data_IF_275951258900
#
_entry.id   IF_275951258900
#
_cell.length_a   1.000
_cell.length_b   1.000
_cell.length_c   1.000
_cell.angle_alpha   90.00
_cell.angle_beta   90.00
_cell.angle_gamma   90.00
#
_symmetry.space_group_name_H-M   'P 1'
#
loop_
_entity.id
_entity.type
_entity.pdbx_description
1 polymer ?
#
# COMPACT_ATOMS: atom_id res chain seq x y z
N UNK A 1 -10.43 -4.46 -22.40
CA UNK A 1 -9.39 -3.93 -23.13
C UNK A 1 -9.03 -3.15 -21.53
N UNK A 2 -7.50 -3.37 -21.58
CA UNK A 2 -6.58 -2.66 -20.30
C UNK A 2 -6.56 -1.40 -20.12
N UNK A 3 -7.31 -0.32 -19.22
CA UNK A 3 -6.59 0.64 -19.05
C UNK A 3 -5.57 1.67 -18.71
N UNK A 4 -4.43 0.31 -19.03
CA UNK A 4 -3.30 0.99 -18.32
C UNK A 4 -2.15 1.56 -19.01
N UNK A 5 -2.48 1.96 -20.20
CA UNK A 5 -2.37 3.06 -21.07
C UNK A 5 -2.07 4.43 -20.54
N UNK A 6 -2.82 4.51 -19.66
CA UNK A 6 -3.50 6.11 -18.82
C UNK A 6 -2.64 6.45 -17.57
N UNK A 7 -1.97 5.23 -17.59
CA UNK A 7 -0.61 5.41 -15.98
C UNK A 7 0.61 6.16 -16.35
N UNK A 8 1.00 6.64 -16.52
CA UNK A 8 2.39 7.79 -16.59
C UNK A 8 3.43 6.71 -17.08
N UNK A 9 4.14 6.73 -18.56
CA UNK A 9 5.54 6.10 -18.70
C UNK A 9 6.11 6.33 -17.59
N UNK A 10 6.49 7.66 -17.07
CA UNK A 10 7.51 8.07 -15.88
C UNK A 10 7.20 6.71 -15.02
N UNK A 11 6.01 6.57 -14.33
CA UNK A 11 5.66 6.08 -13.22
C UNK A 11 6.09 3.97 -13.34
N UNK A 12 5.56 4.04 -15.01
CA UNK A 12 6.11 2.50 -15.14
C UNK A 12 6.84 2.16 -15.03
N UNK A 13 8.31 3.23 -15.52
CA UNK A 13 9.92 3.04 -15.27
C UNK A 13 9.99 2.82 -14.01
N UNK A 14 9.45 3.05 -13.07
CA UNK A 14 9.53 3.57 -11.74
C UNK A 14 8.77 2.08 -10.41
N UNK A 15 7.85 2.03 -10.94
CA UNK A 15 7.02 0.71 -10.39
C UNK A 15 6.54 -0.46 -11.57
N UNK A 16 6.28 -1.63 -10.79
CA UNK A 16 5.58 -2.59 -11.69
C UNK A 16 4.22 -2.42 -11.49
N UNK A 17 3.43 -2.24 -12.51
CA UNK A 17 2.34 -1.44 -12.14
C UNK A 17 1.44 -2.59 -13.30
N UNK A 18 0.11 -3.07 -12.27
CA UNK A 18 -1.21 -4.17 -12.75
C UNK A 18 -2.23 -3.34 -12.24
N UNK A 19 -2.75 -3.66 -13.38
CA UNK A 19 -4.45 -3.26 -13.05
C UNK A 19 -5.49 -4.49 -13.01
N UNK A 20 -6.55 -4.41 -12.32
CA UNK A 20 -7.64 -5.02 -12.31
C UNK A 20 -9.03 -4.64 -13.09
N UNK A 21 -9.98 -5.26 -13.68
CA UNK A 21 -10.98 -4.59 -14.12
C UNK A 21 -10.82 -2.85 -14.14
N UNK A 22 -10.00 -2.71 -15.10
CA UNK A 22 -9.71 -0.93 -15.62
C UNK A 22 -9.72 -0.52 -14.80
N UNK A 23 -9.02 -0.38 -13.32
CA UNK A 23 -8.94 0.57 -12.51
C UNK A 23 -8.08 1.65 -12.47
N UNK A 24 -7.49 1.76 -13.69
CA UNK A 24 -6.60 3.22 -14.06
C UNK A 24 -7.94 3.93 -15.02
N UNK A 25 -8.57 3.43 -15.47
CA UNK A 25 -10.19 4.04 -16.42
C UNK A 25 -10.80 4.37 -14.95
N UNK A 26 -11.28 4.16 -13.83
CA UNK A 26 -11.88 4.22 -12.65
C UNK A 26 -11.14 5.69 -12.10
N UNK A 27 -10.10 5.84 -11.33
CA UNK A 27 -9.16 6.95 -11.23
C UNK A 27 -9.04 8.14 -12.01
N UNK A 28 -8.81 7.74 -13.29
CA UNK A 28 -8.70 8.61 -14.47
C UNK A 28 -10.01 9.51 -14.45
N UNK A 29 -11.16 9.35 -14.62
CA UNK A 29 -12.18 9.34 -14.65
C UNK A 29 -13.39 10.40 -13.48
N UNK A 30 -13.63 8.95 -12.61
CA UNK A 30 -14.41 9.11 -11.84
C UNK A 30 -13.49 9.97 -10.36
N UNK A 31 -12.60 9.77 -10.39
CA UNK A 31 -11.60 10.20 -9.32
C UNK A 31 -10.43 10.72 -9.57
N UNK A 32 -10.17 11.89 -10.47
CA UNK A 32 -8.97 12.36 -11.02
C UNK A 32 -8.10 13.61 -10.36
N UNK A 33 -9.32 13.85 -9.28
CA UNK A 33 -8.16 14.78 -7.89
C UNK A 33 -7.11 13.65 -7.44
N UNK A 34 -7.98 13.15 -6.85
CA UNK A 34 -7.18 11.77 -5.90
C UNK A 34 -6.13 10.86 -7.01
N UNK A 35 -6.36 10.58 -7.82
CA UNK A 35 -5.26 10.46 -8.83
C UNK A 35 -4.16 10.98 -9.39
N UNK A 36 -4.43 11.91 -9.60
CA UNK A 36 -3.26 13.10 -9.51
C UNK A 36 -2.44 13.06 -8.54
N UNK A 37 -3.19 13.08 -7.30
CA UNK A 37 -2.00 13.21 -5.96
C UNK A 37 -1.44 11.80 -5.63
N UNK A 38 -2.21 10.73 -6.06
CA UNK A 38 -1.17 9.35 -6.04
C UNK A 38 -0.36 9.19 -7.08
N UNK A 39 -0.40 10.27 -8.03
CA UNK A 39 0.60 9.87 -9.24
C UNK A 39 1.95 10.95 -8.54
N UNK A 40 1.81 12.50 -7.90
CA UNK A 40 2.52 13.12 -7.18
C UNK A 40 2.89 12.14 -5.97
N UNK A 41 2.39 11.88 -5.36
CA UNK A 41 3.26 11.00 -4.36
C UNK A 41 4.06 9.59 -4.64
N UNK A 42 3.57 9.13 -5.85
CA UNK A 42 4.61 8.22 -6.27
C UNK A 42 6.06 8.61 -6.66
N UNK A 43 5.48 9.71 -7.51
CA UNK A 43 6.74 10.28 -8.16
C UNK A 43 7.68 10.67 -7.47
N UNK A 44 7.09 11.33 -6.09
CA UNK A 44 8.08 11.79 -4.78
C UNK A 44 8.42 11.13 -3.98
N UNK A 45 8.22 9.61 -3.84
CA UNK A 45 8.83 8.79 -3.10
C UNK A 45 10.70 8.35 -3.62
N UNK A 46 11.37 8.02 -2.53
CA UNK A 46 12.68 7.31 -2.96
C UNK A 46 12.44 6.22 -1.74
N UNK A 47 13.19 5.38 -2.44
CA UNK A 47 13.95 4.81 -1.05
C UNK A 47 15.09 4.38 -0.74
N UNK A 48 15.34 5.20 0.36
CA UNK A 48 16.59 5.49 1.05
C UNK A 48 17.32 4.49 1.43
N UNK A 49 18.78 4.19 1.49
CA UNK A 49 19.60 3.20 2.16
C UNK A 49 19.31 3.59 3.40
N UNK A 50 19.60 4.76 4.19
CA UNK A 50 19.63 5.13 5.35
C UNK A 50 18.39 4.54 6.30
N UNK A 51 16.79 4.64 5.08
CA UNK A 51 15.52 3.94 5.88
C UNK A 51 15.55 2.61 6.07
N UNK A 52 16.09 1.80 4.89
CA UNK A 52 16.16 0.19 4.26
C UNK A 52 17.07 -0.38 6.26
N UNK A 53 17.96 0.34 6.13
CA UNK A 53 19.08 0.17 7.42
C UNK A 53 18.36 0.41 8.78
N UNK A 54 17.76 1.13 8.56
CA UNK A 54 17.22 1.56 10.12
C UNK A 54 16.74 0.37 10.62
N UNK A 55 16.56 0.70 11.70
CA UNK A 55 15.94 -0.29 12.69
C UNK A 55 14.40 -0.30 12.23
N UNK A 56 13.83 -1.25 12.77
CA UNK A 56 12.12 -0.84 12.58
C UNK A 56 11.49 -0.64 14.14
N UNK A 57 10.81 0.00 14.28
CA UNK A 57 10.22 0.46 15.57
C UNK A 57 8.53 -0.33 14.73
N UNK A 58 7.54 0.57 15.42
CA UNK A 58 6.01 0.22 14.93
C UNK A 58 5.68 0.17 13.78
N UNK A 59 6.41 1.51 13.26
CA UNK A 59 5.92 1.93 11.48
C UNK A 59 7.45 1.99 11.22
N UNK A 60 7.60 1.27 9.50
CA UNK A 60 8.90 1.60 9.22
C UNK A 60 9.24 3.10 8.85
N UNK A 61 10.38 3.72 8.94
CA UNK A 61 10.67 5.21 7.77
C UNK A 61 10.12 5.34 6.15
N UNK A 62 10.52 3.81 6.18
CA UNK A 62 9.34 3.74 4.57
C UNK A 62 8.20 3.76 4.73
N UNK A 63 7.46 3.17 5.33
CA UNK A 63 6.00 2.97 5.03
C UNK A 63 5.63 4.79 5.61
N UNK A 64 5.94 5.29 6.72
CA UNK A 64 5.97 6.48 7.12
C UNK A 64 6.05 7.74 6.03
N UNK A 65 7.21 7.85 5.15
CA UNK A 65 7.94 8.48 4.56
C UNK A 65 6.29 8.50 3.13
N UNK A 66 5.83 7.30 2.69
CA UNK A 66 4.64 7.67 1.68
C UNK A 66 3.44 7.82 2.13
N UNK A 67 2.85 7.14 3.50
CA UNK A 67 1.50 7.90 4.58
C UNK A 67 1.66 9.41 4.01
N UNK A 68 2.84 10.14 4.91
CA UNK A 68 3.06 11.86 4.71
C UNK A 68 2.58 12.37 3.82
N UNK A 69 3.09 11.92 2.53
CA UNK A 69 2.75 12.18 1.48
C UNK A 69 1.02 12.25 1.38
N UNK A 70 0.50 11.36 1.29
CA UNK A 70 -0.73 11.69 1.52
C UNK A 70 -1.16 11.88 2.46
N UNK A 71 -1.40 12.01 3.71
CA UNK A 71 -1.94 12.82 4.75
C UNK A 71 -1.55 14.37 4.65
N UNK A 72 -0.41 14.81 4.03
CA UNK A 72 -0.70 16.02 3.54
C UNK A 72 -1.23 16.54 2.69
N UNK A 73 -1.61 15.89 1.75
CA UNK A 73 -2.86 16.22 1.09
C UNK A 73 -4.56 15.42 1.32
N UNK A 74 -4.48 15.65 2.69
CA UNK A 74 -5.20 15.40 3.13
C UNK A 74 -6.60 13.99 3.20
N UNK A 75 -5.60 13.24 2.64
CA UNK A 75 -6.15 11.29 2.39
C UNK A 75 -6.20 11.02 4.22
N UNK A 76 -6.70 10.17 4.65
CA UNK A 76 -7.29 9.62 6.12
C UNK A 76 -6.89 8.17 6.18
N UNK A 77 -6.81 8.00 7.47
CA UNK A 77 -6.81 6.79 8.11
C UNK A 77 -8.11 6.31 8.27
N UNK A 78 -8.90 5.70 7.72
CA UNK A 78 -10.40 5.12 8.26
C UNK A 78 -11.30 3.65 8.37
N UNK A 79 -11.83 4.03 9.64
CA UNK A 79 -12.37 2.67 9.51
C UNK A 79 -13.88 2.61 9.27
N UNK A 80 -14.38 1.92 8.52
CA UNK A 80 -15.23 2.01 8.10
C UNK A 80 -16.67 0.62 8.96
N UNK A 81 -17.10 1.33 9.56
CA UNK A 81 -18.51 0.78 10.51
C UNK A 81 -19.30 0.20 9.46
N UNK A 82 -19.46 -1.31 9.38
CA UNK A 82 -20.32 -1.79 8.71
C UNK A 82 -21.41 -2.88 9.13
N UNK A 83 -22.67 -2.71 8.78
CA UNK A 83 -23.67 -4.13 9.19
C UNK A 83 -24.57 -4.43 8.11
N UNK A 84 -24.97 -5.64 8.58
CA UNK A 84 -26.30 -5.63 7.37
C UNK A 84 -27.22 -5.69 8.72
N UNK A 85 -28.41 -5.71 8.06
CA UNK A 85 -29.66 -5.23 8.84
C UNK A 85 -30.49 -6.39 8.08
N UNK A 86 -31.21 -7.30 9.01
CA UNK A 86 -32.55 -8.39 8.51
C UNK A 86 -33.73 -8.28 9.69
N UNK A 87 -34.58 -7.71 9.13
CA UNK A 87 -35.73 -7.31 9.97
C UNK A 87 -35.03 -6.76 11.16
N UNK A 88 -35.40 -6.81 12.12
CA UNK A 88 -34.86 -6.22 13.36
C UNK A 88 -33.73 -6.56 13.79
N UNK A 89 -32.66 -7.38 13.36
CA UNK A 89 -31.60 -8.32 14.03
C UNK A 89 -30.43 -6.81 13.20
N UNK A 90 -29.63 -6.66 13.93
CA UNK A 90 -27.97 -5.86 12.87
C UNK A 90 -26.97 -6.97 13.21
N UNK A 91 -26.45 -7.16 12.25
CA UNK A 91 -25.10 -8.40 12.00
C UNK A 91 -24.12 -7.31 12.09
N UNK A 92 -23.09 -7.10 12.73
CA UNK A 92 -21.82 -6.21 12.14
C UNK A 92 -20.96 -6.94 11.23
N UNK A 93 -20.19 -6.20 10.10
CA UNK A 93 -19.51 -6.67 9.15
C UNK A 93 -18.57 -6.11 9.68
N UNK A 94 -17.39 -7.07 9.92
CA UNK A 94 -15.65 -7.01 10.04
C UNK A 94 -15.63 -6.49 8.93
N UNK A 95 -14.60 -4.68 9.29
CA UNK A 95 -13.96 -4.26 8.38
C UNK A 95 -12.31 -3.98 8.83
N UNK A 96 -11.62 -4.22 7.67
CA UNK A 96 -10.32 -3.37 7.91
C UNK A 96 -10.01 -1.95 8.07
N UNK A 97 -8.97 -1.40 9.22
CA UNK A 97 -8.81 0.11 8.49
C UNK A 97 -8.32 -0.08 7.18
N UNK A 98 -8.70 1.36 6.42
CA UNK A 98 -7.83 1.46 4.98
C UNK A 98 -6.62 2.42 5.38
N UNK A 99 -5.85 2.41 5.15
CA UNK A 99 -4.36 3.20 5.60
C UNK A 99 -4.48 4.25 5.28
N UNK A 100 -4.93 4.91 3.90
CA UNK A 100 -5.30 6.24 3.35
C UNK A 100 -6.17 6.22 2.91
N UNK A 101 -7.62 7.00 2.84
CA UNK A 101 -8.96 7.01 2.11
C UNK A 101 -9.35 8.74 1.70
N UNK A 102 -9.37 8.87 0.27
CA UNK A 102 -10.09 9.75 0.00
C UNK A 102 -11.40 9.69 -0.80
N UNK A 103 -12.26 11.04 -0.62
CA UNK A 103 -13.49 10.52 -1.47
C UNK A 103 -14.11 9.55 -1.55
N UNK A 104 -13.57 8.62 -3.33
CA UNK A 104 -14.04 7.21 -2.84
C UNK A 104 -12.81 6.04 -3.21
N UNK A 105 -11.49 6.13 -2.96
CA UNK A 105 -10.55 5.58 -3.11
C UNK A 105 -9.95 5.54 -1.96
N UNK A 106 -9.94 3.93 -1.96
CA UNK A 106 -9.17 3.22 -0.58
C UNK A 106 -8.14 3.21 -1.53
N UNK A 107 -6.90 3.45 -0.76
CA UNK A 107 -5.27 3.11 -1.24
C UNK A 107 -4.25 2.19 0.65
N UNK A 108 -3.93 1.18 0.27
CA UNK A 108 -3.27 0.46 1.42
C UNK A 108 -1.75 0.51 0.94
N UNK A 109 -1.21 0.60 1.87
CA UNK A 109 0.24 0.69 1.85
C UNK A 109 1.01 -0.94 2.74
N UNK A 110 1.32 -1.04 1.72
CA UNK A 110 1.69 -2.66 2.16
C UNK A 110 2.96 -3.26 2.05
N UNK A 111 4.06 -2.72 3.16
CA UNK A 111 5.19 -2.53 3.36
C UNK A 111 5.74 -3.39 3.90
N UNK A 112 6.21 -4.85 3.93
CA UNK A 112 7.18 -5.87 4.65
C UNK A 112 6.41 -6.60 5.94
N UNK A 113 5.12 -6.67 5.95
CA UNK A 113 4.12 -6.96 6.93
C UNK A 113 4.62 -8.78 6.59
N UNK A 114 3.91 -9.57 7.10
CA UNK A 114 3.63 -10.86 7.49
C UNK A 114 2.44 -11.64 7.60
N UNK A 115 1.98 -12.64 6.52
CA UNK A 115 0.84 -12.95 6.30
C UNK A 115 -0.12 -12.80 6.99
N UNK A 116 -1.23 -12.77 7.14
CA UNK A 116 -2.39 -12.46 5.94
C UNK A 116 -3.01 -11.53 5.37
N UNK A 117 -2.36 -10.22 5.37
CA UNK A 117 -2.68 -8.84 4.99
C UNK A 117 -3.41 -8.53 4.19
N UNK A 118 -2.43 -9.40 2.39
CA UNK A 118 -3.17 -9.13 1.28
C UNK A 118 -4.49 -9.53 1.13
N UNK A 119 -4.94 -10.92 2.01
CA UNK A 119 -6.18 -11.42 1.80
C UNK A 119 -7.04 -10.65 2.60
N UNK A 120 -6.73 -10.19 3.67
CA UNK A 120 -7.79 -9.13 4.81
C UNK A 120 -7.96 -7.60 3.72
N UNK A 121 -7.03 -7.16 2.91
CA UNK A 121 -7.02 -6.21 1.84
C UNK A 121 -8.00 -5.73 1.24
N UNK A 122 -7.84 -7.38 0.53
CA UNK A 122 -8.52 -7.04 -0.89
C UNK A 122 -9.90 -7.92 -0.54
N UNK A 123 -10.26 -8.56 0.26
CA UNK A 123 -11.44 -8.78 1.04
C UNK A 123 -12.01 -7.48 1.37
N UNK A 124 -11.41 -6.29 1.94
CA UNK A 124 -12.02 -5.18 2.26
C UNK A 124 -12.38 -4.22 1.74
N UNK A 125 -11.36 -4.32 0.05
CA UNK A 125 -11.54 -3.61 -0.93
C UNK A 125 -13.30 -3.95 -1.61
N UNK A 126 -12.99 -5.74 -1.64
CA UNK A 126 -13.96 -6.00 -1.68
C UNK A 126 -15.57 -5.72 -1.64
N UNK A 127 -15.76 -5.70 0.02
CA UNK A 127 -16.55 -5.61 0.68
C UNK A 127 -17.09 -3.91 0.28
N UNK A 128 -16.20 -2.93 0.89
CA UNK A 128 -16.12 -1.79 0.89
C UNK A 128 -17.25 -1.43 -0.53
N UNK A 129 -16.43 -2.10 -1.98
CA UNK A 129 -16.84 -2.00 -3.21
C UNK A 129 -18.59 -2.30 -3.27
N UNK A 130 -18.93 -3.25 -2.82
CA UNK A 130 -19.84 -4.06 -2.86
C UNK A 130 -20.93 -3.43 -2.09
N UNK A 131 -20.28 -2.83 -1.00
CA UNK A 131 -21.55 -1.32 -0.13
C UNK A 131 -21.57 -0.19 -1.19
N UNK A 132 -20.73 0.02 -1.96
CA UNK A 132 -20.42 1.34 -2.98
C UNK A 132 -19.92 2.57 -1.31
N UNK A 133 -19.04 1.73 -0.72
CA UNK A 133 -18.41 3.27 0.24
C UNK A 133 -16.63 3.50 -1.04
N UNK A 134 -16.77 2.77 -1.81
CA UNK A 134 -15.12 2.98 -2.70
C UNK A 134 -15.75 2.58 -4.19
N UNK A 135 -14.96 3.22 -5.09
CA UNK A 135 -15.32 3.18 -6.42
C UNK A 135 -13.90 2.24 -6.79
N UNK A 136 -12.23 2.23 -6.49
CA UNK A 136 -11.37 2.04 -6.87
C UNK A 136 -10.31 1.18 -5.65
N UNK A 137 -9.74 0.61 -5.30
CA UNK A 137 -8.93 -0.03 -4.76
C UNK A 137 -7.26 0.49 -5.39
N UNK A 138 -6.43 1.02 -4.52
CA UNK A 138 -4.63 1.04 -4.68
C UNK A 138 -4.01 -0.06 -3.86
N UNK A 139 -2.74 -0.74 -4.29
CA UNK A 139 -2.19 -0.86 -3.66
C UNK A 139 -0.98 -0.86 -3.60
N UNK A 140 0.07 -0.36 -2.98
CA UNK A 140 1.43 0.04 -2.69
C UNK A 140 2.20 -1.00 -2.09
N UNK A 141 3.42 -1.62 -3.08
CA UNK A 141 4.13 -2.79 -2.45
C UNK A 141 5.22 -3.05 -2.72
N UNK A 142 5.96 -3.75 -2.35
CA UNK A 142 7.91 -3.94 -2.85
C UNK A 142 7.34 -4.85 -3.56
N UNK A 143 8.21 -4.43 -4.61
CA UNK A 143 8.79 -5.60 -5.83
C UNK A 143 10.13 -6.59 -5.28
N UNK A 144 10.06 -7.84 -5.53
CA UNK A 144 10.82 -8.89 -5.25
C UNK A 144 11.93 -8.65 -5.62
N UNK A 145 12.24 -8.13 -6.66
CA UNK A 145 13.48 -7.72 -6.65
C UNK A 145 14.72 -6.78 -6.27
N UNK A 146 13.60 -6.05 -5.12
CA UNK A 146 14.61 -5.43 -4.31
C UNK A 146 14.85 -6.10 -3.22
N UNK A 147 14.67 -7.52 -3.19
CA UNK A 147 15.22 -8.34 -2.14
C UNK A 147 17.36 -8.43 -2.79
N UNK A 148 17.69 -8.33 -3.46
CA UNK A 148 18.77 -8.38 -3.95
C UNK A 148 19.24 -7.32 -3.07
N UNK A 149 18.76 -5.61 -3.36
CA UNK A 149 19.38 -4.93 -2.30
C UNK A 149 19.72 -4.91 -1.06
N UNK A 150 17.87 -5.70 -0.70
CA UNK A 150 18.33 -5.80 0.86
C UNK A 150 19.30 -6.87 1.46
N UNK A 151 19.99 -8.13 0.62
CA UNK A 151 20.77 -8.48 0.89
C UNK A 151 22.27 -8.03 1.37
N UNK A 152 22.14 -6.70 -0.15
CA UNK A 152 23.85 -6.46 -0.01
C UNK A 152 24.09 -5.36 1.28
N UNK A 153 22.46 -4.88 1.35
CA UNK A 153 22.56 -3.57 3.02
C UNK A 153 22.56 -4.78 4.38
N UNK A 154 22.43 -6.04 4.23
CA UNK A 154 22.47 -7.03 5.39
C UNK A 154 20.83 -7.51 5.53
N UNK A 155 19.85 -6.65 5.29
CA UNK A 155 18.95 -6.73 5.52
C UNK A 155 17.58 -8.11 4.81
N UNK A 156 18.62 -8.85 4.18
CA UNK A 156 18.18 -10.04 3.40
C UNK A 156 16.84 -10.68 4.35
N UNK A 157 17.33 -11.37 5.54
CA UNK A 157 16.21 -11.94 6.31
C UNK A 157 15.05 -11.09 6.51
N UNK A 158 14.99 -9.48 7.49
CA UNK A 158 14.25 -8.91 7.72
C UNK A 158 12.73 -8.64 6.39
N UNK A 159 13.81 -8.41 5.33
CA UNK A 159 12.94 -8.45 3.89
C UNK A 159 12.40 -9.79 3.04
N UNK A 160 12.18 -10.76 3.72
CA UNK A 160 12.88 -12.48 3.39
C UNK A 160 11.25 -12.60 2.37
N UNK A 161 11.16 -13.79 2.07
CA UNK A 161 9.93 -14.21 1.26
C UNK A 161 8.64 -14.45 1.81
N UNK A 162 8.45 -14.85 3.07
CA UNK A 162 7.76 -14.76 3.79
C UNK A 162 6.46 -13.28 4.11
N UNK A 163 7.11 -12.27 3.49
CA UNK A 163 6.55 -10.84 4.02
C UNK A 163 5.93 -10.13 2.85
N UNK A 164 5.52 -9.63 2.29
CA UNK A 164 4.43 -8.83 1.93
C UNK A 164 5.45 -8.20 0.55
N UNK A 165 5.38 -8.67 -0.66
CA UNK A 165 5.74 -8.44 -2.28
C UNK A 165 4.99 -8.85 -3.52
N UNK A 166 5.40 -7.98 -4.45
CA UNK A 166 4.28 -8.46 -5.66
C UNK A 166 3.56 -9.63 -6.20
N UNK A 167 4.72 -10.67 -6.15
CA UNK A 167 4.77 -11.80 -6.43
C UNK A 167 3.87 -12.44 -5.52
N UNK A 168 3.33 -12.64 -4.15
CA UNK A 168 2.86 -13.00 -3.31
C UNK A 168 1.27 -12.33 -3.85
N UNK A 169 0.88 -10.86 -3.89
CA UNK A 169 -0.06 -9.76 -4.18
C UNK A 169 -1.13 -10.30 -5.34
N UNK A 170 0.03 -10.37 -6.77
CA UNK A 170 -0.73 -10.83 -8.10
C UNK A 170 -1.51 -11.65 -8.27
N UNK A 171 -0.92 -13.14 -7.72
CA UNK A 171 -1.89 -14.42 -7.85
C UNK A 171 -3.31 -14.36 -6.92
N UNK A 172 -3.16 -13.54 -5.96
CA UNK A 172 -4.82 -13.53 -5.38
C UNK A 172 -5.49 -12.44 -5.96
N UNK A 173 -4.82 -11.81 -6.43
CA UNK A 173 -5.75 -10.39 -7.27
C UNK A 173 -6.23 -11.26 -8.09
N UNK A 174 -5.57 -11.98 -9.16
CA UNK A 174 -6.04 -13.14 -10.18
C UNK A 174 -6.96 -13.84 -10.06
N UNK A 175 -6.62 -14.81 -8.52
CA UNK A 175 -7.31 -15.97 -8.25
C UNK A 175 -8.83 -15.41 -7.48
N UNK A 176 -8.94 -13.58 -8.16
CA UNK A 176 -10.36 -13.47 -7.04
C UNK A 176 -10.52 -12.64 -5.95
N UNK A 177 -9.43 -12.32 -5.61
CA UNK A 177 -9.10 -12.05 -3.99
C UNK A 177 -10.24 -10.46 -3.88
N UNK A 178 -10.22 -9.66 -4.94
CA UNK A 178 -11.01 -8.51 -4.83
C UNK A 178 -12.01 -8.33 -5.25
N UNK A 179 -12.88 -9.56 -5.81
CA UNK A 179 -14.30 -9.36 -6.36
C UNK A 179 -14.66 -8.93 -7.36
N UNK A 180 -15.60 -8.22 -7.57
CA UNK A 180 -15.65 -7.20 -8.24
C UNK A 180 -15.21 -5.68 -8.38
N UNK A 181 -14.04 -5.27 -7.24
CA UNK A 181 -13.62 -4.31 -7.03
C UNK A 181 -12.45 -3.86 -7.83
N UNK A 182 -12.44 -2.87 -8.76
CA UNK A 182 -10.92 -1.97 -9.43
C UNK A 182 -10.28 -1.92 -8.99
N UNK A 183 -8.48 -3.17 -9.06
CA UNK A 183 -7.64 -3.03 -8.27
C UNK A 183 -6.21 -1.86 -9.07
N UNK A 184 -5.57 -1.34 -9.03
CA UNK A 184 -4.39 -1.16 -9.30
C UNK A 184 -3.14 -0.68 -8.39
N UNK A 185 -2.34 -1.52 -8.60
CA UNK A 185 -1.48 -1.97 -8.11
C UNK A 185 0.24 -1.08 -8.76
N UNK A 186 1.00 -0.64 -7.41
CA UNK A 186 2.23 -0.34 -7.76
C UNK A 186 3.39 -1.39 -6.63
N UNK A 187 4.15 -2.15 -7.64
CA UNK A 187 5.20 -2.34 -6.75
C UNK A 187 6.84 -1.43 -7.17
N UNK A 188 7.36 -1.18 -6.10
CA UNK A 188 8.30 -0.55 -5.80
C UNK A 188 9.09 -1.09 -6.62
N UNK A 189 10.19 -0.58 -7.22
CA UNK A 189 11.45 -0.98 -8.40
C UNK A 189 12.75 -1.18 -7.63
N UNK A 190 13.76 -1.37 -8.09
CA UNK A 190 15.37 -0.79 -7.59
C UNK A 190 15.50 0.58 -8.24
N UNK A 191 14.56 0.87 -9.14
CA UNK A 191 14.93 2.48 -9.58
C UNK A 191 14.49 3.35 -8.95
N UNK A 192 14.00 3.35 -7.84
CA UNK A 192 13.39 4.20 -6.66
C UNK A 192 13.99 4.25 -5.62
N UNK A 193 15.47 3.48 -5.81
CA UNK A 193 16.66 3.14 -4.77
C UNK A 193 18.10 4.41 -4.61
N UNK A 194 17.39 5.05 -3.94
CA UNK A 194 18.79 6.16 -3.72
C UNK A 194 19.56 5.96 -2.62
N UNK A 195 20.75 5.33 -2.68
CA UNK A 195 22.24 5.44 -1.64
C UNK A 195 22.29 6.73 -1.09
N UNK A 196 22.12 7.38 -0.03
CA UNK A 196 22.39 8.06 0.68
C UNK A 196 22.92 8.07 1.72
N UNK A 197 23.71 6.99 2.11
CA UNK A 197 24.51 6.50 3.16
C UNK A 197 23.73 5.57 4.04
N UNK A 198 25.16 5.55 4.84
CA UNK A 198 24.49 4.90 6.47
C UNK A 198 23.47 5.70 7.04
N UNK A 199 22.44 5.19 7.97
CA UNK A 199 21.60 5.65 9.02
C UNK A 199 22.22 6.91 9.75
N UNK A 200 22.42 8.02 9.87
CA UNK A 200 23.04 9.52 10.84
C UNK A 200 22.51 8.98 12.35
N UNK A 201 23.11 9.05 13.37
CA UNK A 201 22.62 8.97 14.64
C UNK A 201 21.15 9.75 15.03
N UNK A 202 20.70 10.65 14.55
CA UNK A 202 19.88 11.80 14.74
C UNK A 202 19.02 10.16 14.61
N UNK A 203 18.99 9.88 13.11
CA UNK A 203 17.82 8.91 12.81
C UNK A 203 17.95 7.50 13.58
N UNK A 204 19.32 6.73 13.87
CA UNK A 204 18.91 5.75 14.60
C UNK A 204 18.37 5.96 15.99
N UNK A 205 18.49 7.18 17.06
CA UNK A 205 17.60 7.86 18.22
C UNK A 205 16.30 7.98 17.77
N UNK A 206 15.49 8.52 16.82
CA UNK A 206 14.40 8.53 16.31
C UNK A 206 13.34 7.25 16.11
N UNK A 207 14.25 6.32 15.95
CA UNK A 207 13.53 4.93 15.57
C UNK A 207 13.97 4.19 16.77
N UNK A 208 14.53 4.66 17.93
CA UNK A 208 14.74 3.85 19.28
C UNK A 208 13.79 4.31 20.10
N UNK A 209 13.49 5.67 20.01
CA UNK A 209 12.42 6.79 21.26
C UNK A 209 10.77 6.47 20.74
N UNK A 210 10.63 5.51 19.86
CA UNK A 210 9.12 5.11 19.50
C UNK A 210 8.78 4.04 19.92
N UNK A 211 7.88 4.04 21.33
CA UNK A 211 7.39 3.07 21.93
C UNK A 211 6.65 2.06 21.63
N UNK A 212 7.34 1.20 21.69
CA UNK A 212 6.29 -0.49 21.41
C UNK A 212 5.09 -0.44 22.07
N UNK A 213 3.93 -0.09 21.24
CA UNK A 213 2.45 -0.40 22.02
C UNK A 213 2.30 -2.12 22.05
N UNK A 214 2.30 -3.07 23.00
CA UNK A 214 2.25 -4.22 22.78
C UNK A 214 0.87 -4.26 22.43
N UNK A 215 1.10 -5.85 21.30
CA UNK A 215 -0.34 -6.13 20.50
C UNK A 215 -1.37 -6.61 21.97
N UNK A 216 -2.41 -5.72 22.41
CA UNK A 216 -3.30 -6.01 23.37
C UNK A 216 -4.80 -6.07 22.61
N UNK A 217 -5.33 -6.92 22.19
CA UNK A 217 -6.50 -7.27 21.80
C UNK A 217 -6.86 -7.82 20.23
#
# INVERSE_FOLDING_TARGET
>A
MSTLHLVPDDLKQLYHVREWRNAAGVLTTACPDEWAEIIEVLRGFRLLRSEVQAAGGNKSPIAKQMDGGFYARGWEEKQFETAIKIDDEIFESPTHKVDCFKGRVALELEWNNKDPFFDRDLNNFRLLFDLRAIDVGVIVTRATELQAIFKTLGKGSSYGRSTTHHEQLWPRIEGGGGGGCPILTFAITPELYVDDGPPTAAQIEATEAAPGESEEG
#
